data_IF_286525877187
#
_entry.id   IF_286525877187
#
_cell.length_a   1.000
_cell.length_b   1.000
_cell.length_c   1.000
_cell.angle_alpha   90.00
_cell.angle_beta   90.00
_cell.angle_gamma   90.00
#
_symmetry.space_group_name_H-M   'P 1'
#
loop_
_entity.id
_entity.type
_entity.pdbx_description
1 polymer ?
#
# COMPACT_ATOMS: atom_id res chain seq x y z
N UNK A 1 -8.49 14.64 3.05
CA UNK A 1 -8.88 13.66 1.95
C UNK A 1 -8.76 12.80 2.72
N UNK A 2 -7.97 12.28 3.98
CA UNK A 2 -7.49 11.05 4.69
C UNK A 2 -9.03 10.90 5.47
N UNK A 3 -9.28 12.07 6.10
CA UNK A 3 -10.70 11.53 6.90
C UNK A 3 -11.67 10.77 6.07
N UNK A 4 -11.73 10.68 4.71
CA UNK A 4 -12.73 9.80 3.55
C UNK A 4 -12.23 8.27 3.65
N UNK A 5 -10.88 8.37 3.90
CA UNK A 5 -10.47 6.40 3.58
C UNK A 5 -10.59 6.13 5.30
N UNK A 6 -10.23 6.66 6.10
CA UNK A 6 -10.45 6.17 7.63
C UNK A 6 -11.54 6.16 7.77
N UNK A 7 -12.61 6.94 7.60
CA UNK A 7 -13.67 6.62 7.99
C UNK A 7 -14.58 5.86 7.61
N UNK A 8 -14.00 4.93 6.19
CA UNK A 8 -14.54 3.76 5.51
C UNK A 8 -14.08 2.49 6.08
N UNK A 9 -12.68 2.84 7.14
CA UNK A 9 -12.61 1.70 7.68
C UNK A 9 -12.94 1.42 9.24
N UNK A 10 -14.41 2.14 9.06
CA UNK A 10 -14.86 2.10 10.99
C UNK A 10 -13.57 2.75 11.88
N UNK A 11 -12.51 3.66 11.29
CA UNK A 11 -11.85 4.59 11.74
C UNK A 11 -12.51 5.31 12.15
N UNK A 12 -13.26 5.98 13.34
CA UNK A 12 -13.21 6.91 13.41
C UNK A 12 -12.80 8.25 14.68
N UNK A 13 -13.34 9.36 14.41
CA UNK A 13 -12.65 10.52 15.73
C UNK A 13 -13.40 9.94 16.69
N UNK A 14 -13.19 9.87 18.32
CA UNK A 14 -13.81 9.01 19.30
C UNK A 14 -14.35 10.34 19.67
N UNK A 15 -15.83 10.65 20.10
CA UNK A 15 -16.21 12.36 20.28
C UNK A 15 -15.63 12.45 22.03
N UNK A 16 -14.96 11.88 22.50
CA UNK A 16 -14.29 12.54 23.87
C UNK A 16 -12.93 12.22 24.19
N UNK A 17 -12.08 12.02 22.91
CA UNK A 17 -11.13 12.49 23.36
C UNK A 17 -10.11 13.43 21.72
N UNK A 18 -9.99 14.71 23.03
CA UNK A 18 -9.35 15.78 21.57
C UNK A 18 -8.03 15.42 20.53
N UNK A 19 -7.77 13.94 20.90
CA UNK A 19 -6.69 13.30 19.77
C UNK A 19 -7.56 14.13 18.14
N UNK A 20 -7.04 14.88 17.54
CA UNK A 20 -7.41 15.06 16.25
C UNK A 20 -7.02 13.67 15.61
N UNK A 21 -7.15 12.95 14.57
CA UNK A 21 -6.66 12.06 14.00
C UNK A 21 -5.64 13.15 12.94
N UNK A 22 -4.24 13.28 13.38
CA UNK A 22 -3.53 13.87 13.01
C UNK A 22 -3.29 12.82 11.61
N UNK A 23 -3.15 13.68 10.19
CA UNK A 23 -3.24 12.84 9.18
C UNK A 23 -1.38 12.48 9.13
N UNK A 24 -0.21 12.27 9.81
CA UNK A 24 0.86 11.98 10.14
C UNK A 24 0.85 10.51 10.63
N UNK A 25 -0.25 10.29 11.48
CA UNK A 25 0.03 8.85 12.53
C UNK A 25 -0.54 7.42 11.67
N UNK A 26 -1.48 7.62 10.56
CA UNK A 26 -2.39 6.56 10.18
C UNK A 26 -1.48 6.14 8.83
N UNK A 27 -1.16 5.02 8.49
CA UNK A 27 -1.07 4.52 7.64
C UNK A 27 -1.92 4.21 6.31
N UNK A 28 -2.73 5.21 5.77
CA UNK A 28 -3.65 5.09 5.05
C UNK A 28 -3.46 4.74 3.70
N UNK A 29 -2.72 3.16 3.37
CA UNK A 29 -2.22 2.78 2.25
C UNK A 29 -3.73 1.84 2.48
N UNK A 30 -3.62 0.91 2.87
CA UNK A 30 -5.00 -0.20 2.96
C UNK A 30 -6.30 0.22 3.06
N UNK A 31 -6.30 1.48 3.83
CA UNK A 31 -7.64 2.18 4.13
C UNK A 31 -8.15 2.41 2.31
N UNK A 32 -7.05 3.29 1.34
CA UNK A 32 -7.11 3.32 0.02
C UNK A 32 -7.35 2.23 -0.99
N UNK A 33 -7.01 1.21 -0.79
CA UNK A 33 -6.47 -0.11 -1.46
C UNK A 33 -8.06 -0.44 -1.02
N UNK A 34 -8.84 -0.77 0.17
CA UNK A 34 -9.81 -1.20 0.14
C UNK A 34 -10.97 -0.12 -0.12
N UNK A 35 -11.31 1.39 0.02
CA UNK A 35 -11.96 2.36 -0.92
C UNK A 35 -12.31 1.72 -2.12
N UNK A 36 -11.32 2.03 -3.47
CA UNK A 36 -10.59 1.15 -4.34
C UNK A 36 -11.45 0.18 -4.67
N UNK A 37 -11.58 -0.59 -4.04
CA UNK A 37 -12.44 -1.90 -4.58
C UNK A 37 -13.62 -1.95 -3.48
N UNK A 38 -14.17 -1.11 -2.92
CA UNK A 38 -15.56 -0.71 -2.59
C UNK A 38 -16.21 0.06 -3.50
N UNK A 39 -15.44 0.55 -4.39
CA UNK A 39 -16.03 1.25 -5.36
C UNK A 39 -16.66 0.36 -6.62
N UNK A 40 -16.30 -1.13 -6.76
CA UNK A 40 -16.49 -1.89 -7.54
C UNK A 40 -17.26 -2.84 -6.76
N UNK A 41 -17.91 -4.11 -7.36
CA UNK A 41 -18.47 -5.28 -7.19
C UNK A 41 -17.29 -6.31 -6.64
N UNK A 42 -16.18 -5.71 -5.97
CA UNK A 42 -15.25 -6.52 -5.35
C UNK A 42 -15.21 -5.78 -3.44
N UNK A 43 -14.93 -6.57 -2.67
CA UNK A 43 -14.65 -6.51 -1.36
C UNK A 43 -13.46 -5.63 -1.16
N UNK A 44 -13.28 -4.51 -0.24
CA UNK A 44 -12.40 -4.34 0.40
C UNK A 44 -11.78 -5.11 1.62
N UNK A 45 -10.44 -4.91 2.34
CA UNK A 45 -10.36 -5.71 3.60
C UNK A 45 -11.00 -5.03 5.03
N UNK A 46 -11.38 -3.54 4.47
CA UNK A 46 -12.31 -2.71 5.53
C UNK A 46 -11.20 -2.58 6.66
N UNK A 47 -9.69 -2.55 6.59
CA UNK A 47 -8.85 -2.14 7.40
C UNK A 47 -7.86 -1.37 7.19
N UNK A 48 -7.37 -0.70 8.26
CA UNK A 48 -6.00 0.11 8.16
C UNK A 48 -5.30 -0.36 8.30
N UNK A 49 -4.48 -1.69 8.35
CA UNK A 49 -3.68 -2.42 8.32
C UNK A 49 -3.14 -2.89 7.11
N UNK A 50 -2.32 -2.56 6.74
CA UNK A 50 -1.27 -2.86 5.21
C UNK A 50 -1.61 -4.70 4.70
N UNK A 51 -1.31 -5.36 6.24
CA UNK A 51 -0.99 -7.05 6.08
C UNK A 51 -2.22 -7.20 5.70
N UNK A 52 -3.71 -6.89 5.72
CA UNK A 52 -5.15 -7.52 6.14
C UNK A 52 -5.36 -7.87 4.59
N UNK A 53 -4.63 -7.89 3.70
CA UNK A 53 -4.70 -8.93 2.16
C UNK A 53 -4.24 -10.34 2.51
N UNK A 54 -3.21 -9.97 3.52
CA UNK A 54 -2.56 -11.60 3.87
C UNK A 54 -3.69 -12.58 4.93
N UNK A 55 -4.12 -11.60 5.77
CA UNK A 55 -5.14 -12.21 7.09
C UNK A 55 -6.65 -12.75 6.40
N UNK A 56 -7.12 -11.78 5.01
CA UNK A 56 -7.83 -12.49 4.37
C UNK A 56 -7.48 -13.43 3.07
N UNK A 57 -6.21 -13.78 2.90
CA UNK A 57 -6.23 -14.78 2.12
C UNK A 57 -6.71 -15.73 1.89
N UNK A 58 -8.01 -16.32 1.17
CA UNK A 58 -8.50 -17.40 0.51
C UNK A 58 -10.33 -17.25 1.31
N UNK A 59 -10.52 -16.11 1.75
CA UNK A 59 -11.93 -15.36 2.38
C UNK A 59 -12.34 -14.24 1.78
N UNK A 60 -11.46 -13.23 1.31
CA UNK A 60 -11.58 -12.09 0.22
C UNK A 60 -10.87 -12.28 -0.64
N UNK A 61 -9.28 -12.41 -0.76
CA UNK A 61 -8.08 -12.98 -1.60
C UNK A 61 -8.14 -13.65 -1.99
N UNK A 62 -7.23 -13.96 -3.14
CA UNK A 62 -6.71 -15.35 -3.79
C UNK A 62 -4.61 -14.39 -3.95
N UNK A 63 -3.74 -15.15 -3.88
CA UNK A 63 -2.72 -15.04 -4.27
C UNK A 63 -2.70 -15.87 -5.85
N UNK A 64 -1.94 -14.33 -6.56
CA UNK A 64 -1.33 -14.83 -8.00
C UNK A 64 0.03 -15.40 -8.09
N UNK A 65 0.27 -15.77 -8.79
CA UNK A 65 2.10 -16.57 -8.68
C UNK A 65 2.29 -14.82 -10.23
N UNK A 66 1.78 -15.03 -10.69
CA UNK A 66 2.22 -14.12 -12.27
C UNK A 66 1.90 -12.62 -11.66
N UNK A 67 2.02 -11.33 -11.87
CA UNK A 67 1.77 -10.45 -11.94
C UNK A 67 0.98 -9.43 -12.58
N UNK A 68 -0.33 -9.25 -12.22
CA UNK A 68 -1.81 -9.02 -13.55
C UNK A 68 -1.97 -7.03 -12.99
N UNK A 69 -1.93 -6.36 -14.39
CA UNK A 69 -2.20 -5.20 -13.86
C UNK A 69 -3.50 -4.70 -13.19
N UNK A 70 -3.84 -4.08 -12.11
CA UNK A 70 -4.84 -4.14 -11.07
C UNK A 70 -4.33 -5.11 -10.01
N UNK A 71 -3.72 -5.60 -10.04
CA UNK A 71 -3.27 -6.52 -8.93
C UNK A 71 -2.87 -5.74 -7.73
N UNK A 72 -3.23 -6.30 -6.47
CA UNK A 72 -2.48 -5.80 -5.05
C UNK A 72 -1.24 -6.41 -5.38
N UNK A 73 -0.56 -5.24 -4.90
CA UNK A 73 1.12 -5.72 -4.28
C UNK A 73 0.98 -5.46 -2.47
N UNK A 74 1.50 -6.88 -2.24
CA UNK A 74 1.66 -6.25 -0.80
C UNK A 74 3.26 -6.40 -0.71
N UNK A 75 3.59 -5.39 0.60
CA UNK A 75 5.06 -5.25 1.03
C UNK A 75 4.85 -5.99 2.72
N UNK A 76 5.77 -6.18 3.23
CA UNK A 76 6.42 -6.47 4.74
C UNK A 76 7.62 -6.20 5.00
N UNK A 77 7.22 -5.07 6.43
CA UNK A 77 8.55 -5.01 6.91
C UNK A 77 8.95 -5.87 7.97
N UNK A 78 10.44 -5.95 8.43
CA UNK A 78 11.34 -6.63 9.02
C UNK A 78 12.15 -6.10 9.46
N UNK A 79 12.45 -6.33 10.97
CA UNK A 79 13.42 -5.74 11.67
C UNK A 79 14.80 -5.40 10.91
N UNK A 80 15.61 -5.05 10.64
CA UNK A 80 16.81 -4.92 10.14
C UNK A 80 18.10 -5.78 10.88
N UNK A 81 17.72 -5.82 12.05
CA UNK A 81 18.87 -6.28 13.07
C UNK A 81 18.89 -7.77 12.74
N UNK A 82 17.32 -8.19 13.13
CA UNK A 82 17.03 -10.20 13.11
C UNK A 82 16.23 -10.44 12.46
N UNK A 83 15.70 -9.91 11.21
CA UNK A 83 14.46 -10.15 10.35
C UNK A 83 13.17 -10.34 10.67
N UNK A 84 12.60 -10.26 12.17
CA UNK A 84 11.74 -10.17 12.99
C UNK A 84 10.40 -9.27 11.87
N UNK A 85 9.35 -10.17 11.71
CA UNK A 85 8.91 -9.04 10.69
C UNK A 85 7.20 -9.17 11.86
N UNK A 86 7.08 -7.50 11.97
CA UNK A 86 6.38 -7.09 12.55
C UNK A 86 4.72 -6.43 11.92
N UNK A 87 4.66 -7.56 11.05
CA UNK A 87 2.78 -6.96 10.93
C UNK A 87 2.57 -5.98 9.99
N UNK A 88 3.49 -5.11 9.53
CA UNK A 88 3.27 -3.55 8.85
C UNK A 88 3.90 -4.25 7.75
N UNK A 89 3.72 -2.77 6.90
CA UNK A 89 4.30 -2.52 6.06
C UNK A 89 3.36 -2.13 4.76
N UNK A 90 3.25 -2.30 3.40
CA UNK A 90 2.51 -1.51 2.52
C UNK A 90 1.69 -2.18 1.78
N UNK A 91 0.44 -1.52 1.00
CA UNK A 91 0.05 -2.02 -0.21
C UNK A 91 -0.16 -0.95 -1.30
N UNK A 92 -0.47 -1.50 -2.64
CA UNK A 92 -0.73 -0.61 -3.74
C UNK A 92 -1.67 -1.69 -4.92
N UNK A 93 -1.72 -0.56 -5.83
CA UNK A 93 -1.51 -1.65 -6.75
C UNK A 93 -1.39 -1.69 -7.99
N UNK A 94 -0.66 -3.00 -8.75
CA UNK A 94 0.41 -2.45 -9.80
C UNK A 94 -0.59 -2.02 -11.11
N UNK A 95 0.39 -1.58 -11.62
CA UNK A 95 0.16 -0.42 -12.55
C UNK A 95 0.42 -0.95 -14.15
N UNK A 96 1.93 -1.41 -13.80
CA UNK A 96 2.71 -1.92 -15.17
C UNK A 96 4.11 -2.22 -14.48
N UNK A 97 4.99 -2.31 -15.55
CA UNK A 97 6.81 -2.07 -15.11
C UNK A 97 7.44 -1.14 -15.71
N UNK A 98 8.99 -0.61 -15.33
CA UNK A 98 9.35 0.29 -15.83
C UNK A 98 10.58 -0.59 -16.92
N UNK A 99 11.03 -0.31 -17.68
CA UNK A 99 12.24 -0.60 -18.40
C UNK A 99 13.13 -1.31 -17.94
N UNK A 100 13.36 -1.28 -16.72
CA UNK A 100 14.16 -2.65 -15.50
C UNK A 100 13.34 -3.55 -15.28
N UNK A 101 12.11 -3.50 -15.64
CA UNK A 101 11.63 -4.54 -15.53
C UNK A 101 11.09 -4.17 -13.42
N UNK A 102 11.01 -3.63 -12.97
CA UNK A 102 10.83 -2.82 -11.76
C UNK A 102 9.18 -2.97 -11.47
N UNK A 103 8.78 -3.27 -10.92
CA UNK A 103 7.09 -2.81 -10.54
C UNK A 103 6.31 -1.61 -10.58
N UNK A 104 5.94 -0.90 -11.06
CA UNK A 104 5.65 0.38 -10.99
C UNK A 104 3.90 0.49 -10.23
N UNK A 105 3.58 1.04 -9.35
CA UNK A 105 2.63 0.91 -8.55
C UNK A 105 2.06 2.40 -7.86
N UNK A 106 0.78 2.13 -8.31
CA UNK A 106 -0.52 3.57 -7.65
C UNK A 106 -0.95 2.81 -6.72
N UNK A 107 -0.25 4.22 -4.95
CA UNK A 107 -0.33 3.51 -4.11
C UNK A 107 -1.04 5.06 -3.28
N UNK A 108 -1.85 4.86 -1.92
CA UNK A 108 -1.99 5.69 -1.13
C UNK A 108 -1.01 5.50 -0.34
N UNK A 109 -0.48 6.70 0.73
CA UNK A 109 -0.05 7.34 1.83
C UNK A 109 1.75 6.94 1.11
N UNK A 110 1.86 7.32 -0.10
CA UNK A 110 3.58 6.88 -0.65
C UNK A 110 3.93 8.47 -0.95
N UNK A 111 4.29 8.77 0.32
CA UNK A 111 5.23 10.28 0.44
C UNK A 111 3.83 11.19 0.90
N UNK A 112 2.32 10.80 1.70
CA UNK A 112 1.70 11.47 2.34
C UNK A 112 0.82 11.78 1.33
N UNK A 113 0.60 11.12 -0.07
CA UNK A 113 -0.13 11.20 -1.40
C UNK A 113 -0.15 10.39 -2.31
N UNK A 114 -1.53 10.04 -2.92
CA UNK A 114 -1.73 9.14 -4.20
C UNK A 114 -0.50 9.66 -5.14
N UNK A 115 0.11 8.49 -5.38
CA UNK A 115 0.98 8.74 -6.54
C UNK A 115 1.36 7.10 -7.05
N UNK A 116 2.14 7.63 -8.10
CA UNK A 116 3.05 5.96 -8.65
C UNK A 116 4.66 5.90 -7.84
N UNK A 117 5.18 4.77 -7.67
CA UNK A 117 6.07 4.54 -7.07
C UNK A 117 6.67 3.15 -7.79
N UNK A 118 7.73 2.78 -7.79
CA UNK A 118 8.95 2.15 -8.15
C UNK A 118 8.73 0.90 -7.06
N UNK A 119 9.15 -0.54 -7.22
CA UNK A 119 9.21 -1.18 -6.19
C UNK A 119 10.02 -3.03 -6.86
N UNK A 120 10.65 -3.57 -6.26
CA UNK A 120 10.94 -5.02 -6.83
C UNK A 120 10.05 -5.66 -6.49
N UNK A 121 10.08 -6.78 -7.24
CA UNK A 121 9.35 -8.00 -7.02
C UNK A 121 10.16 -9.35 -6.78
N UNK A 122 11.24 -8.95 -6.38
CA UNK A 122 12.74 -9.81 -5.64
C UNK A 122 12.17 -9.76 -4.40
N UNK A 123 11.78 -11.37 -3.71
CA UNK A 123 11.14 -10.99 -2.04
C UNK A 123 12.95 -10.96 -1.48
N UNK A 124 14.30 -10.97 -2.00
CA UNK A 124 15.63 -11.00 -1.38
C UNK A 124 16.01 -9.12 -1.60
N UNK A 125 15.22 -8.67 -2.12
CA UNK A 125 15.24 -7.11 -2.16
C UNK A 125 14.86 -6.51 -1.61
N UNK A 126 15.56 -5.50 -0.69
CA UNK A 126 15.03 -4.17 0.07
C UNK A 126 14.31 -3.08 -0.89
N UNK A 127 13.20 -3.21 -0.48
CA UNK A 127 12.24 -1.95 -1.65
C UNK A 127 12.78 -0.57 -0.13
N UNK A 128 12.93 -0.72 0.82
CA UNK A 128 13.06 0.71 1.77
C UNK A 128 13.79 -0.03 2.73
N UNK A 129 14.33 1.32 3.37
CA UNK A 129 14.70 1.08 4.45
C UNK A 129 14.43 2.03 5.68
N UNK A 130 14.15 2.22 6.95
CA UNK A 130 13.86 3.38 7.30
C UNK A 130 13.66 2.92 9.17
N UNK A 131 13.28 4.35 9.94
CA UNK A 131 13.00 4.19 11.23
C UNK A 131 11.33 3.73 11.45
N UNK A 132 11.24 2.79 12.42
CA UNK A 132 10.29 2.64 12.80
C UNK A 132 9.95 2.32 13.84
N UNK A 133 8.88 2.58 14.77
CA UNK A 133 8.52 1.92 16.04
C UNK A 133 7.63 0.31 15.90
N UNK A 134 8.30 -0.84 16.89
CA UNK A 134 7.84 -1.98 16.91
C UNK A 134 7.64 -2.40 18.07
N UNK A 135 7.04 -2.67 18.48
CA UNK A 135 6.52 -3.62 19.87
C UNK A 135 7.52 -4.54 20.09
N UNK A 136 7.92 -4.20 21.68
CA UNK A 136 9.24 -4.96 21.94
C UNK A 136 10.69 -4.89 21.90
N UNK A 137 10.53 -3.69 20.38
CA UNK A 137 12.00 -3.39 19.97
C UNK A 137 12.57 -2.11 19.79
N UNK A 138 11.14 -0.92 20.43
CA UNK A 138 11.32 0.52 20.53
C UNK A 138 11.75 1.16 19.09
N UNK A 139 11.88 2.21 18.88
CA UNK A 139 11.92 2.92 17.23
C UNK A 139 13.63 2.26 16.76
N UNK A 140 13.40 1.53 15.64
CA UNK A 140 14.56 0.25 15.10
C UNK A 140 14.48 0.81 13.67
N UNK A 141 15.26 -0.06 12.88
CA UNK A 141 15.36 0.51 11.41
C UNK A 141 14.48 -1.09 11.03
N UNK A 142 13.77 -1.12 9.45
CA UNK A 142 12.75 -2.10 9.37
C UNK A 142 13.43 -1.76 7.80
N UNK A 143 13.10 -3.11 7.18
CA UNK A 143 13.43 -3.55 5.57
C UNK A 143 12.32 -3.81 5.45
N UNK A 144 11.73 -2.89 4.18
CA UNK A 144 10.13 -3.70 3.25
C UNK A 144 10.83 -4.37 2.52
N UNK A 145 10.53 -5.28 2.05
CA UNK A 145 10.19 -7.06 1.33
C UNK A 145 9.21 -6.95 0.21
N UNK A 146 9.41 -7.16 -0.44
CA UNK A 146 7.68 -7.84 -1.46
C UNK A 146 7.46 -9.09 -0.95
N UNK A 147 6.59 -8.91 -0.56
CA UNK A 147 5.18 -10.73 -0.13
C UNK A 147 4.63 -11.32 -1.30
N UNK A 148 4.05 -10.58 -2.08
CA UNK A 148 2.83 -11.44 -3.33
C UNK A 148 2.01 -10.22 -4.13
N UNK A 149 1.64 -11.03 -5.04
CA UNK A 149 0.39 -10.48 -5.78
C UNK A 149 -0.56 -10.99 -5.21
N UNK A 150 -2.10 -10.10 -5.60
CA UNK A 150 -3.13 -10.59 -4.31
C UNK A 150 -4.42 -9.92 -5.63
N UNK A 151 -5.48 -10.89 -5.64
CA UNK A 151 -6.73 -10.10 -6.64
C UNK A 151 -8.04 -10.73 -5.44
N UNK A 152 -9.09 -10.14 -5.57
CA UNK A 152 -10.14 -10.66 -4.90
C UNK A 152 -10.67 -11.82 -5.30
N UNK A 153 -11.02 -12.37 -4.36
CA UNK A 153 -10.93 -14.00 -4.71
C UNK A 153 -12.10 -14.48 -5.76
N UNK A 154 -13.01 -13.63 -6.34
CA UNK A 154 -13.95 -14.05 -7.14
C UNK A 154 -13.25 -13.14 -8.44
N UNK A 155 -12.08 -12.34 -8.19
CA UNK A 155 -11.78 -11.54 -9.54
C UNK A 155 -11.40 -13.30 -10.69
N UNK A 156 -11.73 -12.41 -11.70
CA UNK A 156 -11.91 -13.55 -13.36
C UNK A 156 -9.87 -14.21 -13.41
N UNK A 157 -10.11 -14.94 -13.88
CA UNK A 157 -8.75 -15.72 -14.19
C UNK A 157 -8.09 -14.44 -15.63
N UNK A 158 -7.29 -14.08 -15.60
CA UNK A 158 -6.61 -13.44 -16.64
C UNK A 158 -6.43 -14.28 -17.36
N UNK A 159 -6.70 -14.04 -18.76
CA UNK A 159 -5.93 -14.89 -19.87
C UNK A 159 -4.40 -14.41 -20.36
N UNK A 160 -3.71 -13.91 -19.70
CA UNK A 160 -1.79 -13.29 -19.52
C UNK A 160 -1.87 -12.32 -20.51
N UNK A 161 -2.70 -11.20 -20.20
CA UNK A 161 -2.29 -9.87 -20.71
C UNK A 161 -1.21 -9.21 -20.69
N UNK A 162 0.19 -8.98 -21.21
CA UNK A 162 1.44 -8.35 -20.68
C UNK A 162 1.52 -7.06 -20.06
N UNK A 163 1.98 -7.18 -19.19
CA UNK A 163 1.90 -5.64 -18.50
C UNK A 163 2.51 -4.57 -18.98
N UNK A 164 1.74 -2.99 -19.05
CA UNK A 164 2.41 -2.18 -20.18
C UNK A 164 4.00 -2.09 -19.45
N UNK A 165 4.94 -1.20 -20.32
CA UNK A 165 6.27 -0.62 -19.85
C UNK A 165 5.82 0.77 -20.19
N UNK A 166 5.73 1.09 -18.58
CA UNK A 166 5.46 2.93 -18.58
C UNK A 166 6.64 3.65 -18.05
N UNK A 167 6.66 4.60 -18.32
CA UNK A 167 7.29 5.88 -17.60
C UNK A 167 6.89 6.42 -16.30
N UNK A 168 7.59 6.28 -14.81
CA UNK A 168 7.22 6.96 -13.80
C UNK A 168 7.09 8.69 -13.93
N UNK A 169 7.94 8.94 -14.24
CA UNK A 169 7.82 10.40 -14.19
C UNK A 169 6.74 11.06 -14.74
N UNK A 170 6.25 10.35 -16.21
CA UNK A 170 5.42 10.99 -17.10
C UNK A 170 3.85 10.86 -16.06
N UNK A 171 3.77 9.21 -15.98
CA UNK A 171 2.61 8.89 -15.02
C UNK A 171 2.89 9.89 -13.63
N UNK A 172 3.31 10.15 -13.11
CA UNK A 172 3.39 11.71 -12.00
C UNK A 172 2.99 12.67 -12.47
N UNK A 173 3.99 12.92 -13.35
CA UNK A 173 3.34 14.35 -14.03
C UNK A 173 1.88 14.48 -14.45
N UNK A 174 1.45 13.53 -14.96
CA UNK A 174 0.14 13.35 -15.60
C UNK A 174 -0.78 13.60 -13.95
N UNK A 175 -0.47 12.40 -12.99
CA UNK A 175 -1.32 12.33 -12.02
C UNK A 175 -1.50 14.00 -11.05
N UNK A 176 -0.13 14.52 -11.32
CA UNK A 176 -0.04 15.88 -10.71
C UNK A 176 -0.92 16.69 -11.49
N UNK A 177 -1.20 16.61 -13.21
CA UNK A 177 -1.99 17.80 -13.37
C UNK A 177 -3.77 17.27 -13.42
N UNK A 178 -4.06 16.35 -12.31
CA UNK A 178 -5.16 15.96 -11.79
C UNK A 178 -5.44 15.40 -10.15
N UNK A 179 -4.66 16.01 -9.38
CA UNK A 179 -4.68 15.31 -8.88
C UNK A 179 -4.73 16.53 -7.25
N UNK A 180 -5.62 17.27 -6.49
CA UNK A 180 -6.02 17.61 -5.88
C UNK A 180 -4.95 17.81 -4.44
N UNK A 181 -4.29 18.85 -5.03
CA UNK A 181 -3.25 19.26 -3.74
C UNK A 181 -4.09 19.05 -2.05
N UNK A 182 -3.35 18.56 -1.14
CA UNK A 182 -3.53 18.42 0.03
C UNK A 182 -2.76 19.44 0.46
N UNK A 183 -3.46 20.48 1.55
CA UNK A 183 -2.89 21.52 2.03
C UNK A 183 -1.98 21.20 3.08
N UNK A 184 -0.78 21.98 3.21
CA UNK A 184 0.28 22.41 4.67
C UNK A 184 0.78 20.80 4.92
N UNK A 185 2.18 20.89 4.81
CA UNK A 185 3.45 20.99 6.03
C UNK A 185 4.03 19.54 6.52
N UNK A 186 5.58 19.82 6.91
CA UNK A 186 6.68 18.89 6.62
C UNK A 186 6.49 17.56 6.97
N UNK A 187 6.91 16.28 6.67
CA UNK A 187 7.52 15.51 6.94
C UNK A 187 7.94 15.14 8.38
N UNK A 188 7.10 13.92 8.70
CA UNK A 188 7.98 13.12 10.56
C UNK A 188 7.32 11.50 10.56
N UNK A 189 7.86 10.48 10.16
CA UNK A 189 7.75 9.35 10.64
C UNK A 189 8.20 8.83 12.02
N UNK A 190 7.12 8.46 13.03
CA UNK A 190 7.75 7.68 13.98
C UNK A 190 7.61 6.25 13.86
#
# INVERSE_FOLDING_TARGET
MVKKYHNYCNVFDKPKTEKKIEDQENSWCSSFVSWCLDQTDYKGAKSAGSQSVLWKEGKLFKRIEEPEFGCIVVFTNYVKSDGHQNAKGHITFLYGRDTAGDLICLGGNQGQRIKFSRYFEDKNKVNSTFKQRVKGYGKVLVEQKFQGFFLPKNYPENNGKELQIVNLKKLNDQLAGKAVKSNTENESTL
#
